data_IF_130427945951
#
_entry.id   IF_130427945951
#
_cell.length_a   1.000
_cell.length_b   1.000
_cell.length_c   1.000
_cell.angle_alpha   90.00
_cell.angle_beta   90.00
_cell.angle_gamma   90.00
#
_symmetry.space_group_name_H-M   'P 1'
#
loop_
_entity.id
_entity.type
_entity.pdbx_description
1 polymer ?
#
# COMPACT_ATOMS: atom_id res chain seq x y z
N UNK A 1 24.88 -36.25 10.16
CA UNK A 1 24.79 -36.02 8.96
C UNK A 1 23.30 -35.81 7.68
N UNK A 2 23.10 -37.20 7.71
CA UNK A 2 22.68 -37.48 6.69
C UNK A 2 20.79 -37.28 6.86
N UNK A 3 20.82 -37.25 8.31
CA UNK A 3 19.51 -37.29 9.28
C UNK A 3 19.04 -35.67 8.74
N UNK A 4 19.90 -34.82 9.00
CA UNK A 4 19.82 -33.36 8.71
C UNK A 4 19.22 -32.85 7.07
N UNK A 5 19.86 -33.59 6.41
CA UNK A 5 19.57 -32.99 4.94
C UNK A 5 18.00 -33.88 4.96
N UNK A 6 17.93 -34.66 5.01
CA UNK A 6 16.28 -35.12 4.96
C UNK A 6 15.25 -34.35 5.48
N UNK A 7 15.20 -33.82 6.71
CA UNK A 7 14.66 -33.11 7.31
C UNK A 7 14.37 -31.65 6.81
N UNK A 8 15.94 -30.82 6.13
CA UNK A 8 15.78 -29.70 5.41
C UNK A 8 15.17 -29.84 4.10
N UNK A 9 14.98 -31.16 3.05
CA UNK A 9 14.60 -31.55 1.83
C UNK A 9 13.11 -31.08 2.40
N UNK A 10 12.83 -31.83 3.47
CA UNK A 10 10.81 -32.16 4.05
C UNK A 10 10.45 -30.33 4.16
N UNK A 11 11.44 -29.48 4.90
CA UNK A 11 10.97 -27.99 5.21
C UNK A 11 10.86 -27.34 3.94
N UNK A 12 11.66 -27.68 3.13
CA UNK A 12 11.51 -26.63 1.18
C UNK A 12 10.00 -27.73 0.91
N UNK A 13 9.33 -28.48 0.94
CA UNK A 13 8.24 -29.38 0.42
C UNK A 13 7.34 -28.92 0.42
N UNK A 14 7.21 -27.88 1.92
CA UNK A 14 5.77 -27.62 3.11
C UNK A 14 5.84 -25.65 2.41
N UNK A 15 6.99 -25.34 1.32
CA UNK A 15 6.42 -24.01 0.86
C UNK A 15 5.50 -24.44 -0.70
N UNK A 16 4.44 -25.27 -0.31
CA UNK A 16 3.62 -25.18 -1.36
C UNK A 16 2.56 -24.04 -1.14
N UNK A 17 3.56 -22.76 -1.61
CA UNK A 17 2.57 -21.75 -1.93
C UNK A 17 1.47 -21.94 -3.10
N UNK A 18 0.28 -21.71 -2.57
CA UNK A 18 -0.75 -22.21 -3.60
C UNK A 18 -1.00 -21.22 -3.94
N UNK A 19 -0.50 -20.93 -5.60
CA UNK A 19 -0.28 -20.07 -6.57
C UNK A 19 -1.65 -20.27 -7.27
N UNK A 20 -2.60 -20.11 -6.58
CA UNK A 20 -4.20 -20.51 -7.33
C UNK A 20 -4.56 -18.90 -7.59
N UNK A 21 -5.51 -19.05 -8.60
CA UNK A 21 -5.85 -17.89 -9.40
C UNK A 21 -6.97 -17.07 -8.09
N UNK A 22 -6.02 -15.77 -8.01
CA UNK A 22 -6.87 -15.11 -6.79
C UNK A 22 -7.89 -14.67 -7.12
N UNK A 23 -8.64 -14.81 -6.53
CA UNK A 23 -10.20 -14.60 -6.69
C UNK A 23 -10.55 -13.24 -6.49
N UNK A 24 -11.51 -12.75 -6.66
CA UNK A 24 -11.90 -11.35 -6.63
C UNK A 24 -12.25 -11.20 -4.93
N UNK A 25 -12.45 -11.82 -4.04
CA UNK A 25 -13.08 -11.52 -2.70
C UNK A 25 -11.43 -11.49 -1.85
N UNK A 26 -10.62 -12.14 -2.64
CA UNK A 26 -8.79 -12.49 -1.89
C UNK A 26 -8.38 -11.06 -2.57
N UNK A 27 -8.53 -10.75 -3.65
CA UNK A 27 -8.01 -9.56 -4.22
C UNK A 27 -8.25 -8.19 -3.56
N UNK A 28 -9.38 -8.39 -2.82
CA UNK A 28 -10.23 -7.53 -2.08
C UNK A 28 -9.71 -7.57 -0.88
N UNK A 29 -9.64 -8.50 0.17
CA UNK A 29 -9.40 -8.67 1.30
C UNK A 29 -7.54 -8.14 1.72
N UNK A 30 -6.77 -8.29 0.51
CA UNK A 30 -5.57 -8.32 0.51
C UNK A 30 -4.98 -7.30 -0.05
N UNK A 31 -5.93 -6.28 -0.40
CA UNK A 31 -5.71 -4.48 -0.72
C UNK A 31 -6.54 -3.67 -0.02
N UNK A 32 -7.53 -4.57 1.36
CA UNK A 32 -7.84 -3.85 2.34
C UNK A 32 -6.57 -4.00 3.41
N UNK A 33 -6.25 -4.53 3.27
CA UNK A 33 -5.02 -5.60 4.39
C UNK A 33 -3.80 -4.35 3.99
N UNK A 34 -3.70 -4.59 2.81
CA UNK A 34 -1.76 -4.40 2.35
C UNK A 34 -2.17 -2.83 1.60
N UNK A 35 -2.98 -1.80 1.63
CA UNK A 35 -3.16 -0.82 1.08
C UNK A 35 -2.51 0.49 1.47
N UNK A 36 -1.26 0.61 1.09
CA UNK A 36 -0.54 2.03 1.87
C UNK A 36 -1.42 3.05 1.84
N UNK A 37 -2.02 3.34 0.89
CA UNK A 37 -2.95 4.72 0.33
C UNK A 37 -4.23 4.60 1.77
N UNK A 38 -5.12 3.25 1.49
CA UNK A 38 -6.25 3.20 3.19
C UNK A 38 -5.42 3.70 4.13
N UNK A 39 -4.23 2.82 4.93
CA UNK A 39 -3.57 2.84 6.07
C UNK A 39 -3.07 4.26 5.95
N UNK A 40 -2.66 5.12 5.43
CA UNK A 40 -2.08 6.59 5.47
C UNK A 40 -3.48 7.15 5.34
N UNK A 41 -4.52 6.77 4.99
CA UNK A 41 -6.05 7.74 5.25
C UNK A 41 -5.96 6.89 6.49
N UNK A 42 -6.13 6.04 6.88
CA UNK A 42 -6.46 5.91 8.30
C UNK A 42 -5.74 6.56 9.20
N UNK A 43 -4.73 6.80 9.32
CA UNK A 43 -3.50 7.12 9.73
C UNK A 43 -3.94 9.02 10.13
N UNK A 44 -4.24 9.19 8.94
CA UNK A 44 -4.81 11.08 8.76
C UNK A 44 -5.99 10.88 9.58
N UNK A 45 -6.63 10.45 9.44
CA UNK A 45 -8.27 10.66 10.79
C UNK A 45 -7.73 10.55 12.25
N UNK A 46 -6.52 9.15 12.73
CA UNK A 46 -6.01 8.73 13.84
C UNK A 46 -5.83 10.52 14.30
N UNK A 47 -4.66 11.02 13.64
CA UNK A 47 -4.27 12.39 13.99
C UNK A 47 -4.56 13.34 13.73
N UNK A 48 -6.17 13.37 13.12
CA UNK A 48 -6.98 14.52 13.63
C UNK A 48 -7.92 14.20 14.81
N UNK A 49 -8.35 12.85 15.35
CA UNK A 49 -8.40 12.47 16.79
C UNK A 49 -7.88 12.38 17.82
N UNK A 50 -6.73 12.77 17.22
CA UNK A 50 -5.64 12.86 18.67
C UNK A 50 -5.13 14.38 18.73
N UNK A 51 -5.31 15.36 17.60
CA UNK A 51 -5.70 16.79 17.69
C UNK A 51 -7.10 17.21 17.96
N UNK A 52 -7.75 16.48 17.67
CA UNK A 52 -8.96 17.10 18.74
C UNK A 52 -8.99 16.59 20.07
N UNK A 53 -8.38 15.64 20.54
CA UNK A 53 -8.39 14.98 22.34
C UNK A 53 -7.44 16.01 22.37
N UNK A 54 -6.72 16.77 21.98
CA UNK A 54 -5.59 17.73 22.22
C UNK A 54 -6.34 19.01 22.19
N UNK A 55 -7.04 19.40 21.60
CA UNK A 55 -7.67 20.63 21.97
C UNK A 55 -8.28 20.44 23.48
N UNK A 56 -9.05 19.64 23.10
CA UNK A 56 -10.07 19.62 24.88
C UNK A 56 -8.76 19.14 26.08
N UNK A 57 -7.73 18.58 25.92
CA UNK A 57 -6.18 18.26 26.95
C UNK A 57 -6.10 20.04 27.27
N UNK A 58 -6.32 21.18 26.39
CA UNK A 58 -6.08 22.58 26.69
C UNK A 58 -6.51 22.93 28.14
N UNK A 59 -7.58 22.53 28.47
CA UNK A 59 -8.67 22.65 29.46
C UNK A 59 -8.56 21.88 30.86
N UNK A 60 -7.40 21.22 30.21
CA UNK A 60 -6.89 20.33 31.45
C UNK A 60 -5.68 20.80 32.11
N UNK A 61 -5.03 20.65 33.49
CA UNK A 61 -4.18 21.07 34.18
C UNK A 61 -2.87 20.58 32.73
N UNK A 62 -2.15 21.60 32.61
CA UNK A 62 -0.31 20.93 31.85
C UNK A 62 0.72 20.84 33.33
N UNK A 63 0.77 19.48 33.39
CA UNK A 63 1.91 19.38 34.14
C UNK A 63 3.13 19.33 33.99
N UNK A 64 4.41 20.16 33.62
CA UNK A 64 5.87 20.09 33.28
C UNK A 64 7.02 19.96 34.51
N UNK A 65 7.71 19.09 34.04
CA UNK A 65 8.89 18.69 34.99
C UNK A 65 10.48 19.36 34.40
N UNK A 66 11.06 19.66 34.59
CA UNK A 66 12.67 20.09 34.16
C UNK A 66 13.62 19.87 35.34
N UNK A 67 14.74 19.46 34.58
CA UNK A 67 15.87 19.46 34.82
C UNK A 67 17.16 20.06 34.02
N UNK A 68 17.54 20.49 34.59
CA UNK A 68 19.03 21.52 34.50
C UNK A 68 19.88 21.42 34.92
N UNK A 69 21.45 21.41 34.12
CA UNK A 69 22.77 21.92 35.13
C UNK A 69 23.35 22.79 33.51
N UNK A 70 23.75 23.31 35.08
CA UNK A 70 24.39 24.91 34.31
C UNK A 70 26.16 24.82 34.79
N UNK A 71 26.68 24.57 33.92
CA UNK A 71 27.90 25.14 34.46
C UNK A 71 28.77 26.43 34.12
N UNK A 72 28.76 26.99 34.93
CA UNK A 72 29.66 28.16 34.75
C UNK A 72 31.21 28.36 35.11
N UNK A 73 32.08 28.79 33.88
CA UNK A 73 33.37 28.89 33.93
C UNK A 73 33.37 30.48 33.87
N UNK A 74 34.09 31.37 35.24
CA UNK A 74 34.82 32.95 34.58
C UNK A 74 36.08 32.43 33.88
N UNK A 75 36.21 33.70 32.91
CA UNK A 75 37.06 34.47 32.73
C UNK A 75 37.81 34.67 33.13
N UNK A 76 37.61 35.60 34.10
CA UNK A 76 38.69 36.05 34.70
C UNK A 76 39.46 35.62 36.70
N UNK A 77 38.35 34.11 36.43
CA UNK A 77 38.82 33.85 37.84
C UNK A 77 38.70 32.39 37.34
N UNK A 78 39.93 31.30 38.03
CA UNK A 78 40.05 30.24 37.83
C UNK A 78 38.66 29.21 38.44
N UNK A 79 37.34 29.81 39.09
CA UNK A 79 36.77 29.08 40.11
C UNK A 79 35.78 28.26 38.68
N UNK A 80 35.14 27.05 39.07
CA UNK A 80 33.99 26.50 38.49
C UNK A 80 32.98 26.78 38.82
N UNK A 81 32.15 26.91 38.67
CA UNK A 81 30.61 26.52 39.67
C UNK A 81 29.64 25.77 38.76
N UNK A 82 28.99 24.35 39.35
CA UNK A 82 28.49 23.52 38.99
C UNK A 82 26.84 24.11 39.73
N UNK A 83 25.86 24.19 38.96
CA UNK A 83 24.62 24.23 39.24
C UNK A 83 23.49 23.56 38.84
N UNK A 84 23.14 22.86 39.93
CA UNK A 84 21.62 21.98 39.34
C UNK A 84 20.48 22.42 39.82
N UNK A 85 19.31 22.37 39.02
CA UNK A 85 18.05 22.98 39.08
C UNK A 85 17.01 22.24 38.78
N UNK A 86 15.77 21.41 39.73
CA UNK A 86 14.47 21.14 39.34
C UNK A 86 13.71 21.69 39.72
N UNK A 87 12.81 21.41 38.69
CA UNK A 87 11.33 22.00 38.82
C UNK A 87 10.30 21.97 38.07
N UNK A 88 8.89 21.88 39.12
CA UNK A 88 8.25 21.41 39.24
C UNK A 88 7.00 22.00 38.79
N UNK A 89 6.24 22.10 37.46
CA UNK A 89 5.42 23.16 37.49
C UNK A 89 3.62 23.01 36.41
N UNK A 90 2.72 23.35 37.48
CA UNK A 90 1.35 23.37 36.83
C UNK A 90 1.01 24.67 36.53
N UNK A 91 -0.09 24.47 35.34
CA UNK A 91 -0.23 25.52 34.52
C UNK A 91 -1.91 25.21 34.24
N UNK A 92 -2.79 25.85 34.64
CA UNK A 92 -4.14 25.76 33.82
C UNK A 92 -5.01 26.79 33.82
N UNK A 93 -5.84 26.82 32.15
CA UNK A 93 -6.26 27.96 32.58
C UNK A 93 -7.84 27.82 32.56
N UNK A 94 -7.94 28.97 33.25
CA UNK A 94 -9.19 28.81 33.82
C UNK A 94 -10.66 29.40 33.03
N UNK A 95 -9.96 30.18 32.29
CA UNK A 95 -10.83 30.86 31.09
C UNK A 95 -10.42 31.16 29.50
N UNK A 96 -10.44 30.26 28.58
CA UNK A 96 -9.86 30.46 26.65
C UNK A 96 -10.91 31.37 26.23
N UNK A 97 -12.04 32.22 26.72
CA UNK A 97 -12.46 32.44 25.96
C UNK A 97 -13.66 32.04 25.12
N UNK A 98 -14.23 32.68 24.13
CA UNK A 98 -14.74 31.87 22.78
C UNK A 98 -13.78 31.10 21.61
N UNK A 99 -12.72 31.97 21.77
CA UNK A 99 -11.63 30.95 20.94
C UNK A 99 -11.31 29.42 21.21
N UNK A 100 -11.60 29.04 22.37
CA UNK A 100 -11.47 27.84 22.91
C UNK A 100 -12.56 26.65 22.71
N UNK A 101 -13.75 27.35 22.59
CA UNK A 101 -14.77 26.61 21.97
C UNK A 101 -14.66 26.57 20.63
N UNK A 102 -14.72 27.83 19.99
CA UNK A 102 -14.43 27.37 18.39
C UNK A 102 -12.99 26.53 17.75
N UNK A 103 -12.59 26.44 18.74
CA UNK A 103 -10.86 25.65 18.65
C UNK A 103 -11.05 24.14 18.53
N UNK A 104 -12.02 23.61 19.22
CA UNK A 104 -12.73 22.32 19.51
C UNK A 104 -13.32 22.11 18.65
N UNK A 105 -14.17 22.90 17.99
CA UNK A 105 -15.12 22.65 17.07
C UNK A 105 -14.63 22.70 15.87
N UNK A 106 -13.61 23.52 15.27
CA UNK A 106 -12.99 23.59 14.36
C UNK A 106 -11.98 21.88 14.16
N UNK A 107 -11.20 21.52 15.50
CA UNK A 107 -10.62 20.20 15.69
C UNK A 107 -11.63 19.12 14.79
N UNK A 108 -12.47 18.97 15.95
CA UNK A 108 -14.19 18.50 15.37
C UNK A 108 -14.26 18.45 13.66
N UNK A 109 -14.77 19.59 13.04
CA UNK A 109 -14.92 19.57 11.86
C UNK A 109 -13.81 18.89 10.71
N UNK A 110 -12.71 19.06 11.13
CA UNK A 110 -11.20 18.36 10.60
C UNK A 110 -11.12 17.24 10.87
N UNK A 111 -11.44 15.89 11.82
CA UNK A 111 -11.88 14.95 11.61
C UNK A 111 -12.97 14.37 11.11
N UNK A 112 -14.54 14.88 10.97
CA UNK A 112 -15.16 14.55 9.95
C UNK A 112 -14.43 14.79 8.40
N UNK A 113 -13.87 16.25 8.28
CA UNK A 113 -13.08 16.30 7.11
C UNK A 113 -12.45 15.17 6.73
N UNK A 114 -11.60 14.44 7.40
CA UNK A 114 -10.45 13.45 7.15
C UNK A 114 -11.47 12.15 7.35
N UNK A 115 -12.29 12.13 7.58
CA UNK A 115 -13.43 10.69 7.48
C UNK A 115 -13.69 10.80 6.06
N UNK A 116 -14.70 11.64 5.41
CA UNK A 116 -14.93 12.05 4.37
C UNK A 116 -14.23 11.73 3.19
N UNK A 117 -12.73 11.92 4.02
CA UNK A 117 -11.19 11.61 3.00
C UNK A 117 -10.81 10.12 3.15
N UNK A 118 -11.36 9.52 3.99
CA UNK A 118 -11.06 8.00 4.27
C UNK A 118 -12.01 7.56 3.14
N UNK A 119 -13.23 8.02 3.40
CA UNK A 119 -14.40 7.31 2.72
C UNK A 119 -14.42 7.47 1.14
N UNK A 120 -13.72 8.62 0.40
CA UNK A 120 -13.36 8.92 -0.64
C UNK A 120 -12.05 7.95 -0.95
N UNK A 121 -11.05 8.17 -0.71
CA UNK A 121 -10.35 7.38 -0.52
C UNK A 121 -10.03 5.55 -0.44
N UNK A 122 -11.17 5.09 -0.31
CA UNK A 122 -11.51 3.69 -0.03
C UNK A 122 -12.29 3.44 -1.35
N UNK A 123 -13.08 4.36 -1.55
CA UNK A 123 -14.12 4.12 -2.98
C UNK A 123 -12.65 4.60 -4.35
N UNK A 124 -12.19 5.26 -4.45
CA UNK A 124 -11.12 4.97 -5.30
C UNK A 124 -10.14 3.61 -5.37
N UNK A 125 -9.76 3.44 -4.00
CA UNK A 125 -8.95 1.75 -4.05
C UNK A 125 -9.91 0.75 -4.64
N UNK A 126 -10.95 0.68 -4.13
CA UNK A 126 -12.06 -0.11 -4.94
C UNK A 126 -12.28 -0.06 -6.36
N UNK A 127 -12.40 1.08 -6.69
CA UNK A 127 -12.29 1.36 -8.25
C UNK A 127 -11.40 0.67 -8.93
N UNK A 128 -9.83 1.06 -8.18
CA UNK A 128 -8.80 0.60 -9.46
C UNK A 128 -8.72 -0.48 -9.24
N UNK A 129 -8.97 -1.17 -8.09
CA UNK A 129 -8.94 -2.57 -8.12
C UNK A 129 -9.24 -3.10 -8.58
N UNK A 130 -11.04 -3.11 -9.15
CA UNK A 130 -11.78 -3.59 -9.72
C UNK A 130 -11.59 -3.36 -11.44
N UNK A 131 -10.74 -2.13 -11.72
CA UNK A 131 -10.68 -1.83 -12.77
C UNK A 131 -9.16 -2.91 -13.13
N UNK A 132 -8.61 -3.07 -12.56
CA UNK A 132 -7.36 -3.50 -12.77
C UNK A 132 -7.40 -5.55 -12.79
N UNK A 133 -8.60 -5.45 -11.72
CA UNK A 133 -8.76 -6.79 -11.75
C UNK A 133 -9.42 -7.51 -13.58
N UNK A 134 -10.23 -6.54 -13.55
CA UNK A 134 -11.52 -6.99 -14.88
C UNK A 134 -10.00 -6.61 -15.99
N UNK A 135 -9.22 -5.68 -15.92
CA UNK A 135 -8.36 -5.70 -17.19
C UNK A 135 -7.13 -7.13 -17.64
N UNK A 136 -6.63 -7.59 -16.17
CA UNK A 136 -6.18 -8.85 -16.13
C UNK A 136 -6.84 -9.91 -16.41
N UNK A 137 -8.28 -10.33 -16.26
CA UNK A 137 -9.56 -11.13 -16.65
C UNK A 137 -9.01 -10.89 -18.30
N UNK A 138 -9.84 -9.86 -18.81
CA UNK A 138 -9.17 -9.63 -20.31
C UNK A 138 -8.08 -9.56 -21.35
N UNK A 139 -7.07 -9.81 -20.56
CA UNK A 139 -5.69 -9.71 -21.24
C UNK A 139 -5.70 -11.54 -20.70
N UNK A 140 -5.78 -12.21 -20.15
CA UNK A 140 -6.11 -13.66 -20.03
C UNK A 140 -6.83 -14.49 -21.24
N UNK A 141 -7.82 -13.68 -21.23
CA UNK A 141 -8.69 -14.55 -22.68
C UNK A 141 -8.12 -13.87 -23.55
N UNK A 142 -7.80 -13.04 -23.65
CA UNK A 142 -6.92 -12.52 -25.10
C UNK A 142 -5.95 -13.18 -25.36
N UNK A 143 -5.23 -14.02 -24.60
CA UNK A 143 -3.75 -14.92 -24.70
C UNK A 143 -4.36 -16.35 -25.02
N UNK A 144 -5.64 -16.60 -24.57
CA UNK A 144 -6.52 -17.60 -24.86
C UNK A 144 -7.27 -17.78 -26.34
N UNK A 145 -7.38 -16.28 -26.54
CA UNK A 145 -8.11 -16.36 -27.93
C UNK A 145 -6.58 -16.02 -28.92
N UNK A 146 -5.64 -15.46 -28.38
CA UNK A 146 -4.58 -15.60 -29.88
C UNK A 146 -3.93 -16.94 -29.86
N UNK A 147 -3.34 -17.69 -28.81
CA UNK A 147 -3.03 -18.90 -29.00
C UNK A 147 -4.17 -19.98 -29.94
N UNK A 148 -5.53 -19.94 -29.80
CA UNK A 148 -6.35 -20.59 -30.71
C UNK A 148 -6.20 -20.03 -32.25
N UNK A 149 -6.17 -18.80 -32.38
CA UNK A 149 -5.84 -18.38 -33.69
C UNK A 149 -4.95 -18.76 -34.36
N UNK A 150 -3.09 -18.87 -33.51
CA UNK A 150 -1.92 -19.51 -33.53
C UNK A 150 -1.83 -20.31 -34.00
N UNK A 151 -2.67 -21.51 -33.30
CA UNK A 151 -2.83 -22.98 -33.86
C UNK A 151 -3.46 -23.18 -34.49
N UNK A 152 -4.97 -22.34 -35.33
CA UNK A 152 -5.36 -22.68 -35.98
C UNK A 152 -4.60 -22.29 -37.82
N UNK A 153 -3.99 -21.12 -37.89
CA UNK A 153 -3.03 -20.40 -38.73
C UNK A 153 -1.82 -21.26 -38.98
N UNK A 154 -1.29 -22.25 -38.26
CA UNK A 154 -0.72 -23.41 -37.92
C UNK A 154 -1.56 -24.63 -39.34
N UNK A 155 -2.06 -25.43 -38.50
CA UNK A 155 -3.22 -26.40 -38.91
C UNK A 155 -3.41 -25.92 -40.58
N UNK A 156 -3.68 -24.49 -40.75
CA UNK A 156 -3.78 -24.22 -42.20
C UNK A 156 -2.45 -24.31 -43.10
N UNK A 157 -1.21 -23.49 -42.69
CA UNK A 157 -0.29 -23.54 -43.40
C UNK A 157 0.34 -25.00 -43.82
N UNK A 158 0.35 -25.61 -42.73
CA UNK A 158 0.22 -27.15 -42.73
C UNK A 158 -0.09 -27.64 -43.56
N UNK A 159 -1.57 -27.72 -44.03
CA UNK A 159 -2.63 -28.16 -44.88
C UNK A 159 -2.38 -27.35 -46.56
N UNK A 160 -1.97 -26.15 -46.48
CA UNK A 160 -1.35 -26.12 -47.67
C UNK A 160 -0.06 -26.34 -48.12
N UNK A 161 0.97 -26.56 -47.36
CA UNK A 161 2.17 -27.38 -47.31
C UNK A 161 2.04 -28.41 -48.20
N UNK A 162 1.17 -29.65 -47.45
CA UNK A 162 0.36 -30.66 -48.40
C UNK A 162 0.00 -30.43 -49.35
N UNK A 163 -0.64 -29.44 -49.90
CA UNK A 163 -1.23 -29.39 -50.97
C UNK A 163 -0.28 -29.10 -52.26
N UNK A 164 0.83 -28.03 -51.90
CA UNK A 164 1.44 -27.34 -52.20
C UNK A 164 2.75 -28.96 -52.73
N UNK A 165 3.33 -29.48 -51.83
CA UNK A 165 3.79 -30.88 -51.92
C UNK A 165 3.13 -31.75 -52.57
N UNK A 166 2.22 -32.03 -53.23
CA UNK A 166 1.39 -33.02 -54.04
C UNK A 166 0.78 -32.49 -55.04
N UNK A 167 1.58 -30.94 -55.34
CA UNK A 167 2.09 -30.18 -56.53
C UNK A 167 -0.02 -29.93 -56.92
N UNK A 168 -0.77 -29.42 -56.56
CA UNK A 168 -2.21 -28.70 -56.62
C UNK A 168 -2.27 -27.09 -55.77
N UNK A 169 -1.16 -26.93 -55.73
CA UNK A 169 -1.13 -25.25 -54.53
C UNK A 169 -0.13 -24.51 -55.70
N UNK A 170 0.39 -23.44 -55.71
CA UNK A 170 1.15 -22.86 -55.97
C UNK A 170 2.23 -22.18 -54.72
N UNK A 171 3.43 -21.92 -55.42
CA UNK A 171 4.55 -21.44 -54.32
C UNK A 171 4.40 -20.03 -53.75
N UNK A 172 3.64 -19.16 -54.14
CA UNK A 172 3.33 -18.03 -53.91
C UNK A 172 1.93 -18.08 -52.76
N UNK A 173 1.09 -18.49 -53.11
CA UNK A 173 -0.36 -18.85 -52.02
C UNK A 173 0.88 -19.50 -50.41
N UNK A 174 1.96 -20.77 -50.76
CA UNK A 174 2.73 -21.24 -49.74
C UNK A 174 3.19 -20.14 -48.69
N UNK A 175 4.10 -19.21 -49.60
CA UNK A 175 4.91 -18.18 -49.01
C UNK A 175 4.40 -17.25 -48.46
N UNK A 176 2.96 -16.61 -48.89
CA UNK A 176 2.01 -15.64 -47.79
C UNK A 176 1.62 -16.32 -46.43
N UNK A 177 1.05 -17.82 -46.44
CA UNK A 177 0.54 -18.41 -45.45
C UNK A 177 1.64 -18.73 -44.30
N UNK A 178 3.21 -19.00 -44.89
CA UNK A 178 4.01 -18.89 -43.95
C UNK A 178 4.28 -17.52 -43.35
N UNK A 179 4.29 -16.14 -44.19
CA UNK A 179 4.40 -15.24 -43.78
C UNK A 179 2.78 -14.73 -42.76
N UNK A 180 2.03 -15.62 -42.66
CA UNK A 180 0.77 -14.96 -41.37
C UNK A 180 0.95 -16.35 -40.47
N UNK A 181 1.74 -17.11 -40.59
CA UNK A 181 1.92 -18.08 -39.58
C UNK A 181 3.72 -16.96 -38.40
N UNK A 182 4.00 -16.63 -39.04
CA UNK A 182 4.95 -15.88 -37.88
C UNK A 182 4.75 -14.57 -37.10
#
# INVERSE_FOLDING_TARGET
>A
MRKVWLLLLCFLLVLSVRVGALTWNEALSLAERNSNELISAQKELESSEWTYRKAWSTFLPQLSASAGLTNTQSATSSAWSDSYSFGLSASQNLFKGMAGIYGIQSAYSAVEYQKAGLTSTKASVYYDLRSNFVEVLVAQENVGLLEQILKQRQENSSLIQLRYDSGKEDKGNLMTTKADEA
#
